data_IF_059938661103
#
_entry.id   IF_059938661103
#
_cell.length_a   1.000
_cell.length_b   1.000
_cell.length_c   1.000
_cell.angle_alpha   90.00
_cell.angle_beta   90.00
_cell.angle_gamma   90.00
#
_symmetry.space_group_name_H-M   'P 1'
#
loop_
_entity.id
_entity.type
_entity.pdbx_description
1 polymer ?
#
# COMPACT_ATOMS: atom_id res chain seq x y z
N UNK A 1 7.21 -7.03 34.64
CA UNK A 1 7.61 -7.46 34.16
C UNK A 1 9.17 -5.83 33.79
N UNK A 2 9.94 -5.70 33.72
CA UNK A 2 10.94 -4.48 33.85
C UNK A 2 11.73 -4.75 32.71
N UNK A 3 11.22 -4.94 30.99
CA UNK A 3 12.24 -5.05 29.98
C UNK A 3 12.51 -3.04 29.77
N UNK A 4 13.95 -3.45 29.43
CA UNK A 4 13.91 -2.07 28.98
C UNK A 4 14.07 -2.24 27.15
N UNK A 5 13.77 -0.80 27.18
CA UNK A 5 13.37 -0.39 25.56
C UNK A 5 15.00 -0.73 24.63
N UNK A 6 15.67 -1.08 25.20
CA UNK A 6 16.95 -1.27 24.33
C UNK A 6 17.30 -2.88 24.17
N UNK A 7 16.65 -3.98 24.85
CA UNK A 7 16.59 -5.51 24.86
C UNK A 7 15.83 -5.34 23.65
N UNK A 8 14.87 -4.55 23.59
CA UNK A 8 13.90 -4.85 22.14
C UNK A 8 14.22 -4.25 21.67
N UNK A 9 15.20 -3.23 20.77
CA UNK A 9 16.14 -3.40 20.14
C UNK A 9 16.93 -3.96 19.36
N UNK A 10 17.74 -4.74 20.55
CA UNK A 10 18.54 -5.90 20.03
C UNK A 10 17.71 -6.86 19.99
N UNK A 11 16.63 -6.88 20.11
CA UNK A 11 15.90 -8.63 19.36
C UNK A 11 15.70 -8.05 18.50
N UNK A 12 14.97 -6.72 17.75
CA UNK A 12 15.00 -6.63 16.36
C UNK A 12 15.73 -6.62 15.95
N UNK A 13 16.85 -6.30 15.62
CA UNK A 13 18.00 -5.99 14.33
C UNK A 13 18.40 -7.83 14.79
N UNK A 14 18.32 -8.53 15.84
CA UNK A 14 18.94 -9.83 15.31
C UNK A 14 17.40 -10.42 15.27
N UNK A 15 16.40 -10.42 14.86
CA UNK A 15 14.92 -11.17 14.44
C UNK A 15 15.09 -10.63 12.83
N UNK A 16 15.87 -9.79 12.50
CA UNK A 16 15.94 -8.88 11.01
C UNK A 16 16.51 -9.32 10.47
N UNK A 17 17.77 -9.88 11.01
CA UNK A 17 19.24 -10.01 10.24
C UNK A 17 19.25 -11.25 10.55
N UNK A 18 18.88 -12.54 10.73
CA UNK A 18 18.45 -13.50 11.77
C UNK A 18 20.31 -14.27 11.69
N UNK A 19 20.69 -13.21 12.41
CA UNK A 19 22.19 -13.46 12.77
C UNK A 19 22.53 -12.34 13.63
N UNK A 20 23.02 -13.15 15.18
CA UNK A 20 23.67 -12.21 16.29
C UNK A 20 24.79 -11.36 16.05
N UNK A 21 25.58 -11.90 14.73
CA UNK A 21 27.15 -11.26 14.79
C UNK A 21 26.91 -10.24 13.67
N UNK A 22 25.90 -10.17 13.06
CA UNK A 22 25.16 -9.20 12.32
C UNK A 22 24.82 -8.17 12.62
N UNK A 23 23.70 -8.74 13.39
CA UNK A 23 23.50 -7.61 14.64
C UNK A 23 24.12 -7.12 15.22
N UNK A 24 25.09 -7.84 15.93
CA UNK A 24 25.91 -7.19 17.04
C UNK A 24 27.13 -5.60 16.15
N UNK A 25 27.40 -6.27 14.93
CA UNK A 25 28.19 -5.40 13.78
C UNK A 25 27.10 -4.00 13.57
N UNK A 26 25.71 -4.13 13.34
CA UNK A 26 25.10 -3.21 13.04
C UNK A 26 24.95 -1.92 14.11
N UNK A 27 24.66 -2.85 15.54
CA UNK A 27 24.43 -2.19 16.81
C UNK A 27 25.50 -1.48 17.01
N UNK A 28 27.09 -1.70 16.82
CA UNK A 28 28.25 -1.30 17.40
C UNK A 28 28.47 -2.03 18.39
N UNK A 29 28.14 -3.39 18.94
CA UNK A 29 28.40 -4.32 20.22
C UNK A 29 29.01 -5.20 19.88
N UNK A 30 29.03 -5.96 20.65
CA UNK A 30 30.02 -7.69 20.86
C UNK A 30 28.76 -8.28 20.26
N UNK A 31 29.03 -10.20 19.86
CA UNK A 31 28.18 -10.78 19.77
C UNK A 31 27.73 -11.24 20.90
N UNK A 32 28.47 -11.47 21.91
CA UNK A 32 28.27 -11.58 23.61
C UNK A 32 27.79 -11.39 24.07
N UNK A 33 27.15 -9.39 24.05
CA UNK A 33 26.55 -8.93 24.57
C UNK A 33 24.95 -8.77 23.98
N UNK A 34 25.44 -8.89 22.59
CA UNK A 34 23.30 -9.80 21.85
C UNK A 34 23.18 -10.54 22.45
N UNK A 35 24.00 -11.25 22.29
CA UNK A 35 23.06 -13.03 22.96
C UNK A 35 23.27 -12.65 24.46
N UNK A 36 23.81 -12.27 25.53
CA UNK A 36 22.81 -11.74 26.39
C UNK A 36 21.70 -11.07 26.97
N UNK A 37 21.41 -9.97 25.83
CA UNK A 37 20.47 -8.95 26.21
C UNK A 37 19.14 -9.98 25.32
N UNK A 38 19.30 -10.89 24.22
CA UNK A 38 18.59 -11.82 24.17
C UNK A 38 18.43 -13.10 25.05
N UNK A 39 19.35 -13.19 25.44
CA UNK A 39 18.71 -14.98 27.09
C UNK A 39 17.90 -13.81 27.59
N UNK A 40 18.50 -12.55 28.48
CA UNK A 40 17.69 -11.92 29.01
C UNK A 40 16.80 -11.77 29.16
N UNK A 41 15.87 -11.26 27.63
CA UNK A 41 14.46 -10.71 27.04
C UNK A 41 13.53 -12.55 27.48
N UNK A 42 14.24 -13.26 26.49
CA UNK A 42 13.81 -14.57 26.96
C UNK A 42 13.66 -15.08 28.20
N UNK A 43 14.27 -15.15 29.03
CA UNK A 43 14.19 -15.33 30.53
C UNK A 43 13.08 -14.06 31.22
N UNK A 44 12.97 -13.13 30.73
CA UNK A 44 11.74 -12.30 31.48
C UNK A 44 10.40 -11.97 30.85
N UNK A 45 10.56 -12.93 29.68
CA UNK A 45 8.79 -13.68 28.98
C UNK A 45 8.90 -14.76 28.84
N UNK A 46 9.56 -15.35 29.72
CA UNK A 46 9.78 -16.91 30.38
C UNK A 46 9.19 -17.55 28.32
N UNK A 47 10.06 -17.33 27.65
CA UNK A 47 9.38 -17.77 26.26
C UNK A 47 10.93 -17.60 25.29
N UNK A 48 11.13 -18.96 24.81
CA UNK A 48 11.87 -19.00 23.76
C UNK A 48 12.13 -17.85 22.44
N UNK A 49 12.88 -17.14 21.99
CA UNK A 49 12.25 -16.47 21.11
C UNK A 49 12.95 -16.82 19.67
N UNK A 50 14.30 -17.87 20.03
CA UNK A 50 15.33 -17.71 18.48
C UNK A 50 15.57 -19.22 18.78
N UNK A 51 15.77 -20.18 17.96
CA UNK A 51 15.83 -21.51 17.53
C UNK A 51 17.38 -21.26 17.44
N UNK A 52 18.09 -21.85 17.58
CA UNK A 52 19.87 -21.25 17.87
C UNK A 52 20.23 -22.65 16.79
N UNK A 53 21.05 -22.91 16.03
CA UNK A 53 21.47 -24.00 15.50
C UNK A 53 22.68 -23.87 15.15
N UNK A 54 23.57 -25.04 14.52
CA UNK A 54 25.33 -24.42 14.55
C UNK A 54 25.57 -23.96 13.63
N UNK A 55 24.77 -23.42 12.39
CA UNK A 55 24.85 -22.89 11.29
C UNK A 55 24.21 -22.04 10.52
N UNK A 56 22.63 -21.90 11.52
CA UNK A 56 22.05 -20.91 11.60
C UNK A 56 20.84 -20.33 12.50
N UNK A 57 20.30 -19.70 13.02
CA UNK A 57 19.48 -18.78 13.78
C UNK A 57 17.93 -18.16 13.19
N UNK A 58 16.96 -18.96 13.55
CA UNK A 58 15.50 -18.65 13.11
C UNK A 58 14.72 -18.13 14.42
N UNK A 59 13.64 -17.57 14.05
CA UNK A 59 12.84 -17.18 14.70
C UNK A 59 11.58 -18.37 15.28
N UNK A 60 11.14 -18.59 16.44
CA UNK A 60 10.40 -19.15 16.92
C UNK A 60 9.14 -18.62 16.20
N UNK A 61 7.49 -18.99 16.43
CA UNK A 61 6.35 -18.76 16.45
C UNK A 61 6.21 -17.49 17.58
N UNK A 62 6.52 -17.63 18.33
CA UNK A 62 6.46 -16.55 19.90
C UNK A 62 7.20 -15.67 18.66
N UNK A 63 8.40 -15.41 18.63
CA UNK A 63 9.76 -14.74 18.07
C UNK A 63 9.23 -13.73 17.01
N UNK A 64 8.60 -14.56 16.09
CA UNK A 64 7.94 -13.89 14.66
C UNK A 64 6.70 -12.94 15.55
N UNK A 65 6.00 -13.07 16.45
CA UNK A 65 4.55 -12.61 16.82
C UNK A 65 5.06 -11.32 17.57
N UNK A 66 6.43 -11.45 18.01
CA UNK A 66 7.23 -10.34 18.88
C UNK A 66 7.57 -9.38 18.32
N UNK A 67 8.42 -9.91 17.42
CA UNK A 67 9.23 -9.23 15.73
C UNK A 67 7.94 -8.56 15.53
N UNK A 68 6.97 -9.01 14.81
CA UNK A 68 6.12 -7.85 14.06
C UNK A 68 5.25 -6.84 14.72
N UNK A 69 5.43 -6.88 16.54
CA UNK A 69 5.18 -5.76 17.21
C UNK A 69 6.07 -4.88 17.71
N UNK A 70 6.99 -5.35 18.05
CA UNK A 70 8.59 -4.42 18.16
C UNK A 70 8.82 -3.79 17.03
N UNK A 71 8.88 -4.84 15.82
CA UNK A 71 9.59 -3.85 14.92
C UNK A 71 8.36 -2.07 14.52
N UNK A 72 7.22 -2.43 14.59
CA UNK A 72 6.24 -1.36 14.77
C UNK A 72 6.16 -0.30 15.63
N UNK A 73 6.54 -0.35 16.78
CA UNK A 73 6.82 -0.02 17.47
C UNK A 73 7.79 0.91 17.86
N UNK A 74 8.77 0.02 17.35
CA UNK A 74 9.86 0.78 16.70
C UNK A 74 10.14 2.15 16.37
N UNK A 75 9.27 1.78 15.03
CA UNK A 75 9.17 2.78 13.91
C UNK A 75 7.96 4.34 14.36
N UNK A 76 7.33 3.49 14.94
CA UNK A 76 6.41 4.36 16.15
C UNK A 76 7.54 5.55 16.89
N UNK A 77 8.21 5.14 17.26
CA UNK A 77 8.83 6.70 18.39
C UNK A 77 9.86 6.86 17.10
N UNK A 78 10.56 6.03 16.16
CA UNK A 78 11.27 6.65 15.56
C UNK A 78 10.45 7.70 14.28
N UNK A 79 9.39 7.40 14.04
CA UNK A 79 8.52 8.45 14.09
C UNK A 79 8.26 9.76 14.41
N UNK A 80 8.22 9.89 15.75
CA UNK A 80 7.85 11.02 16.71
C UNK A 80 8.88 11.35 16.97
N UNK A 81 10.48 10.63 16.98
CA UNK A 81 11.31 11.50 16.96
C UNK A 81 11.85 12.22 15.80
N UNK A 82 11.39 11.89 14.66
CA UNK A 82 11.68 12.52 13.15
C UNK A 82 10.53 13.45 13.20
N UNK A 83 9.12 13.43 13.59
CA UNK A 83 8.43 15.14 14.33
C UNK A 83 8.72 15.47 14.75
N UNK A 84 9.28 15.37 16.12
CA UNK A 84 10.06 16.43 17.15
C UNK A 84 11.27 17.66 16.52
N UNK A 85 12.07 16.71 15.44
CA UNK A 85 13.16 17.06 15.03
C UNK A 85 13.00 18.11 13.64
N UNK A 86 12.01 17.82 12.82
CA UNK A 86 10.97 18.79 12.26
C UNK A 86 10.01 20.08 12.21
N UNK A 87 10.05 19.92 13.88
CA UNK A 87 8.79 20.90 14.44
C UNK A 87 9.49 22.89 13.43
N UNK A 88 10.84 22.34 13.57
CA UNK A 88 11.57 24.28 13.01
C UNK A 88 11.88 23.95 11.40
N UNK A 89 11.32 24.14 10.66
CA UNK A 89 10.94 24.11 9.17
C UNK A 89 11.53 23.17 8.55
N UNK A 90 10.70 23.03 7.60
CA UNK A 90 10.09 21.72 6.31
C UNK A 90 11.66 21.68 5.31
N UNK A 91 12.91 22.35 6.14
CA UNK A 91 14.40 22.23 5.58
C UNK A 91 15.14 20.73 5.04
N UNK A 92 14.52 19.76 6.06
CA UNK A 92 14.77 18.13 6.07
C UNK A 92 13.66 17.69 6.73
N UNK A 93 13.68 16.48 6.06
CA UNK A 93 12.33 15.47 6.13
C UNK A 93 12.58 14.27 4.80
N UNK A 94 10.94 13.38 5.60
CA UNK A 94 10.49 12.51 4.74
C UNK A 94 9.19 12.78 4.90
N UNK A 95 9.02 12.13 3.51
CA UNK A 95 7.14 11.96 3.42
C UNK A 95 7.60 10.36 2.90
N UNK A 96 6.42 9.39 3.57
CA UNK A 96 6.57 7.98 3.21
C UNK A 96 4.87 8.16 2.60
N UNK A 97 4.71 7.81 1.24
CA UNK A 97 3.52 7.53 0.86
C UNK A 97 3.39 5.82 0.45
N UNK A 98 1.75 5.51 0.65
CA UNK A 98 1.52 4.19 0.49
C UNK A 98 0.65 4.17 -0.84
N UNK A 99 0.59 3.84 -1.82
CA UNK A 99 0.02 4.24 -3.27
C UNK A 99 -0.28 3.29 -4.10
N UNK A 100 -1.02 2.48 -5.16
CA UNK A 100 -0.88 1.78 -6.29
C UNK A 100 -0.31 2.49 -7.18
N UNK A 101 0.79 1.56 -8.20
CA UNK A 101 1.16 2.26 -9.42
C UNK A 101 0.13 3.41 -10.27
N UNK A 102 -0.93 2.44 -10.17
CA UNK A 102 -2.14 3.27 -10.94
C UNK A 102 -2.45 4.81 -10.20
N UNK A 103 -2.98 5.04 -9.11
CA UNK A 103 -2.85 5.87 -7.87
C UNK A 103 -1.46 6.78 -8.41
N UNK A 104 -0.16 6.14 -8.39
CA UNK A 104 0.72 6.98 -8.48
C UNK A 104 1.00 7.80 -9.80
N UNK A 105 1.12 7.19 -10.61
CA UNK A 105 0.75 7.55 -11.77
C UNK A 105 0.08 8.81 -12.69
N UNK A 106 -1.03 8.02 -12.69
CA UNK A 106 -1.98 9.50 -12.62
C UNK A 106 -2.95 10.58 -11.90
N UNK A 107 -2.60 10.01 -10.63
CA UNK A 107 -2.89 11.15 -9.87
C UNK A 107 -2.50 11.37 -8.88
N UNK A 108 -1.28 10.76 -8.20
CA UNK A 108 -0.26 11.47 -7.36
C UNK A 108 1.05 12.25 -8.01
N UNK A 109 1.53 11.96 -9.40
CA UNK A 109 2.35 12.52 -9.73
C UNK A 109 2.46 14.38 -9.73
N UNK A 110 1.19 14.67 -10.25
CA UNK A 110 1.23 15.95 -10.54
C UNK A 110 1.22 16.87 -8.47
N UNK A 111 1.19 16.40 -7.79
CA UNK A 111 1.19 16.71 -6.47
C UNK A 111 2.79 16.55 -6.19
N UNK A 112 3.21 15.44 -6.43
CA UNK A 112 4.66 15.10 -6.07
C UNK A 112 5.50 16.30 -6.50
N UNK A 113 5.08 16.63 -7.57
CA UNK A 113 6.00 17.50 -8.65
C UNK A 113 5.49 18.90 -7.79
N UNK A 114 4.51 19.44 -7.18
CA UNK A 114 4.41 20.83 -6.96
C UNK A 114 5.26 20.47 -5.05
N UNK A 115 4.94 19.31 -4.76
CA UNK A 115 5.43 19.17 -3.61
C UNK A 115 7.04 19.36 -3.18
N UNK A 116 7.63 18.98 -4.53
CA UNK A 116 9.22 18.91 -4.48
C UNK A 116 9.47 20.04 -4.54
N UNK A 117 9.35 20.97 -6.01
CA UNK A 117 9.58 22.38 -6.39
C UNK A 117 9.19 23.24 -4.72
N UNK A 118 8.18 22.71 -3.63
CA UNK A 118 8.07 23.67 -2.62
C UNK A 118 8.80 23.49 -1.64
N UNK A 119 9.34 22.05 -1.50
CA UNK A 119 9.75 21.23 -0.68
C UNK A 119 11.20 20.19 -0.75
N UNK A 120 12.28 21.01 -1.99
CA UNK A 120 12.84 20.55 -2.35
C UNK A 120 13.70 18.90 -1.86
N UNK A 121 13.96 20.09 -0.62
CA UNK A 121 14.93 19.14 0.49
C UNK A 121 14.31 17.78 1.11
N UNK A 122 12.80 17.53 1.32
CA UNK A 122 12.04 16.51 1.78
C UNK A 122 12.16 15.36 0.81
N UNK A 123 13.04 14.17 1.83
CA UNK A 123 13.18 12.88 1.06
C UNK A 123 11.56 12.10 0.69
N UNK A 124 10.91 12.39 -0.50
CA UNK A 124 9.56 11.31 -0.92
C UNK A 124 10.00 10.20 -1.15
N UNK A 125 9.03 9.28 -0.61
CA UNK A 125 8.74 7.60 -0.66
C UNK A 125 7.52 7.44 -1.17
N UNK A 126 7.38 6.78 -2.44
CA UNK A 126 6.18 5.73 -2.62
C UNK A 126 6.48 4.51 -2.62
N UNK A 127 5.79 3.93 -1.85
CA UNK A 127 5.68 2.25 -1.42
C UNK A 127 4.61 1.98 -2.45
N UNK A 128 4.74 0.99 -3.85
CA UNK A 128 3.46 0.11 -4.23
C UNK A 128 2.98 -0.77 -3.43
N UNK A 129 1.92 -0.52 -3.05
CA UNK A 129 1.12 -1.55 -2.28
C UNK A 129 -0.35 -1.82 -2.50
N UNK A 130 -0.98 -2.93 -2.22
CA UNK A 130 -2.50 -2.56 -2.15
C UNK A 130 -3.38 -2.00 -1.33
N UNK A 131 -4.33 -1.51 -1.22
CA UNK A 131 -4.76 -0.78 -0.38
C UNK A 131 -5.23 -1.51 1.49
N UNK A 132 -5.39 -2.74 1.30
CA UNK A 132 -4.85 -3.93 2.60
C UNK A 132 -3.87 -3.81 3.24
N UNK A 133 -2.59 -3.93 2.42
CA UNK A 133 -1.41 -3.98 2.59
C UNK A 133 -1.30 -1.84 3.39
N UNK A 134 -1.42 -1.08 2.78
CA UNK A 134 -1.15 -0.14 3.02
C UNK A 134 -2.07 0.26 4.24
N UNK A 135 -2.66 -0.21 4.64
CA UNK A 135 -3.87 -0.40 6.26
C UNK A 135 -2.71 -0.77 7.02
N UNK A 136 -1.88 -1.64 7.26
CA UNK A 136 -1.43 -2.43 7.81
C UNK A 136 0.08 -1.47 8.38
N UNK A 137 0.64 -0.76 6.88
CA UNK A 137 1.50 0.17 6.95
C UNK A 137 1.24 1.42 7.30
N UNK A 138 0.09 1.64 7.65
CA UNK A 138 -0.22 3.14 8.21
C UNK A 138 -0.55 2.68 9.66
N UNK A 139 -0.94 1.53 10.18
CA UNK A 139 -0.75 0.84 11.68
C UNK A 139 0.21 0.65 12.19
N UNK A 140 1.22 0.29 11.40
CA UNK A 140 2.55 0.14 11.89
C UNK A 140 3.53 1.24 11.71
N UNK A 141 2.77 1.98 11.32
CA UNK A 141 3.66 3.79 11.09
C UNK A 141 4.83 3.70 10.18
N UNK A 142 5.08 2.79 9.38
CA UNK A 142 5.73 2.68 8.40
C UNK A 142 5.53 3.42 7.56
N UNK A 143 4.42 4.08 6.77
CA UNK A 143 3.99 4.69 6.24
C UNK A 143 3.07 6.45 7.09
N UNK A 144 3.14 7.17 6.23
CA UNK A 144 2.65 8.54 6.94
C UNK A 144 1.67 8.62 5.81
N UNK A 145 1.06 8.55 4.87
CA UNK A 145 -0.45 8.87 4.38
C UNK A 145 -1.00 7.04 3.21
N UNK A 146 -1.77 6.99 3.23
CA UNK A 146 -2.16 6.24 2.30
C UNK A 146 -3.37 6.21 1.00
N UNK A 147 -2.81 5.75 0.03
CA UNK A 147 -4.02 6.72 -1.21
C UNK A 147 -4.56 5.07 -1.60
N UNK A 148 -5.91 5.14 -1.00
CA UNK A 148 -6.79 3.66 -1.30
C UNK A 148 -8.03 3.55 -1.97
N UNK A 149 -7.98 2.72 -2.64
CA UNK A 149 -9.12 2.66 -4.03
C UNK A 149 -10.45 2.19 -2.79
N UNK A 150 -11.36 2.79 -2.72
CA UNK A 150 -13.16 3.10 -2.10
C UNK A 150 -13.70 2.08 -2.74
N UNK A 151 -14.48 1.10 -1.91
CA UNK A 151 -14.85 1.37 -0.61
C UNK A 151 -14.29 0.83 0.44
N UNK A 152 -13.57 1.42 1.47
CA UNK A 152 -12.85 0.72 2.62
C UNK A 152 -13.28 1.29 3.73
N UNK A 153 -13.74 0.39 4.98
CA UNK A 153 -14.20 0.96 6.37
C UNK A 153 -12.78 0.67 7.37
N UNK A 154 -12.18 1.39 8.08
CA UNK A 154 -11.48 1.01 9.06
C UNK A 154 -11.71 2.09 10.56
N UNK A 155 -11.88 1.92 11.62
CA UNK A 155 -12.06 2.91 12.76
C UNK A 155 -10.84 3.69 12.73
N UNK A 156 -9.84 2.99 12.90
CA UNK A 156 -8.23 3.49 13.55
C UNK A 156 -7.78 4.76 12.24
N UNK A 157 -8.43 4.74 11.33
CA UNK A 157 -8.25 5.58 10.26
C UNK A 157 -9.32 6.67 10.26
N UNK A 158 -8.63 7.86 9.80
CA UNK A 158 -8.89 9.14 8.70
C UNK A 158 -9.20 8.49 7.56
N UNK A 159 -9.94 8.96 7.07
CA UNK A 159 -10.30 8.95 5.77
C UNK A 159 -11.27 9.32 4.78
N UNK A 160 -10.71 10.68 4.07
CA UNK A 160 -11.18 11.32 3.21
C UNK A 160 -10.93 11.16 1.40
N UNK A 161 -11.81 11.31 1.07
CA UNK A 161 -12.34 11.43 -0.46
C UNK A 161 -11.65 12.29 -1.31
N UNK A 162 -10.60 12.01 -1.98
CA UNK A 162 -9.67 13.21 -2.98
C UNK A 162 -10.41 12.95 -4.36
N UNK A 163 -10.44 11.87 -5.34
CA UNK A 163 -10.94 12.24 -6.61
C UNK A 163 -11.94 10.65 -6.37
N UNK A 164 -13.10 11.29 -7.04
CA UNK A 164 -14.13 10.57 -7.83
C UNK A 164 -13.70 9.16 -9.24
N UNK A 165 -13.71 8.16 -9.36
CA UNK A 165 -13.92 7.26 -10.51
C UNK A 165 -14.39 6.68 -10.93
N UNK A 166 -14.42 6.05 -12.08
CA UNK A 166 -15.61 5.10 -12.76
C UNK A 166 -14.81 4.01 -13.68
N UNK A 167 -15.37 2.82 -12.94
CA UNK A 167 -14.87 1.69 -13.45
C UNK A 167 -15.48 1.66 -15.17
N UNK A 168 -14.69 1.06 -16.55
CA UNK A 168 -15.01 0.84 -17.59
C UNK A 168 -14.68 -0.15 -18.09
N UNK A 169 -15.51 -0.98 -19.12
CA UNK A 169 -15.07 -1.77 -19.84
C UNK A 169 -14.21 -0.95 -21.36
N UNK A 170 -12.97 -1.60 -21.84
CA UNK A 170 -13.00 -1.08 -22.88
C UNK A 170 -12.39 -1.84 -23.47
N UNK A 171 -12.65 -2.09 -24.88
CA UNK A 171 -12.05 -3.03 -26.29
C UNK A 171 -11.01 -2.05 -27.12
N UNK A 172 -10.79 -3.19 -28.37
CA UNK A 172 -10.22 -2.39 -29.36
C UNK A 172 -10.87 -1.80 -30.69
N UNK A 173 -12.25 -2.25 -30.86
CA UNK A 173 -12.94 -1.79 -31.56
C UNK A 173 -14.13 -1.16 -30.80
N UNK A 174 -14.44 0.21 -32.04
CA UNK A 174 -15.84 1.03 -31.29
C UNK A 174 -16.94 -0.10 -31.38
N UNK A 175 -17.76 0.03 -30.44
CA UNK A 175 -19.32 -1.28 -30.84
C UNK A 175 -20.29 -0.11 -30.34
N UNK A 176 -21.49 -0.17 -30.72
CA UNK A 176 -22.36 1.06 -30.42
C UNK A 176 -23.75 -0.04 -29.76
N UNK A 177 -23.20 -1.26 -29.44
CA UNK A 177 -23.85 -2.32 -28.85
C UNK A 177 -24.07 -2.27 -26.98
N UNK A 178 -25.10 -1.77 -26.77
CA UNK A 178 -25.15 -2.04 -25.30
C UNK A 178 -25.16 -3.63 -24.69
N UNK A 179 -24.41 -3.74 -24.00
CA UNK A 179 -24.33 -5.04 -23.41
C UNK A 179 -24.58 -5.16 -21.93
N UNK A 180 -25.44 -6.70 -21.89
CA UNK A 180 -25.67 -6.99 -20.33
C UNK A 180 -24.51 -7.46 -19.31
N UNK A 181 -24.84 -7.58 -18.19
CA UNK A 181 -23.28 -8.16 -17.41
C UNK A 181 -23.48 -9.62 -17.86
N UNK A 182 -24.42 -10.27 -18.05
CA UNK A 182 -24.27 -11.75 -18.63
C UNK A 182 -23.76 -11.66 -19.79
N UNK A 183 -23.33 -11.02 -21.10
CA UNK A 183 -22.98 -11.10 -22.25
C UNK A 183 -21.48 -10.47 -21.74
N UNK A 184 -21.20 -10.01 -21.24
CA UNK A 184 -19.63 -9.12 -20.71
C UNK A 184 -19.19 -10.14 -19.96
N UNK A 185 -19.76 -11.26 -18.85
CA UNK A 185 -18.95 -12.05 -18.33
C UNK A 185 -18.51 -13.53 -19.42
N UNK A 186 -19.32 -13.25 -20.68
CA UNK A 186 -18.78 -14.38 -21.53
C UNK A 186 -18.15 -14.32 -22.77
N UNK A 187 -17.68 -12.81 -22.64
CA UNK A 187 -16.30 -12.72 -23.35
C UNK A 187 -15.03 -12.68 -22.78
N UNK A 188 -13.87 -12.87 -23.63
CA UNK A 188 -12.61 -12.86 -23.03
C UNK A 188 -12.12 -11.47 -21.83
N UNK A 189 -12.16 -12.17 -20.81
CA UNK A 189 -12.09 -10.65 -20.24
C UNK A 189 -10.68 -10.75 -19.47
N UNK A 190 -10.45 -9.67 -19.45
CA UNK A 190 -9.22 -9.06 -19.24
C UNK A 190 -9.00 -8.22 -18.07
N UNK A 191 -8.86 -8.74 -16.84
CA UNK A 191 -8.91 -8.09 -15.13
C UNK A 191 -7.78 -7.88 -14.56
N UNK A 192 -8.15 -6.93 -13.63
CA UNK A 192 -6.59 -6.75 -12.25
C UNK A 192 -6.80 -8.10 -11.57
N UNK A 193 -5.77 -7.88 -10.92
CA UNK A 193 -5.86 -9.28 -10.01
C UNK A 193 -6.65 -9.09 -8.95
N UNK A 194 -7.38 -10.41 -8.28
CA UNK A 194 -7.96 -10.76 -7.54
C UNK A 194 -7.67 -10.74 -6.30
N UNK A 195 -6.95 -10.02 -5.78
CA UNK A 195 -6.47 -9.56 -4.51
C UNK A 195 -6.80 -7.98 -4.20
N UNK A 196 -6.98 -7.40 -5.35
CA UNK A 196 -7.17 -5.74 -5.20
C UNK A 196 -8.41 -5.62 -5.18
N UNK A 197 -8.62 -4.23 -4.31
CA UNK A 197 -10.22 -3.74 -3.99
C UNK A 197 -10.66 -3.04 -5.32
N UNK A 198 -10.10 -2.59 -5.89
CA UNK A 198 -10.62 -2.70 -7.84
C UNK A 198 -11.26 -3.84 -7.71
N UNK A 199 -10.57 -4.65 -7.74
CA UNK A 199 -11.48 -6.07 -8.33
C UNK A 199 -12.43 -6.78 -7.83
N UNK A 200 -12.45 -6.39 -6.65
CA UNK A 200 -13.46 -6.87 -5.53
C UNK A 200 -14.65 -5.86 -5.53
N UNK A 201 -14.45 -4.88 -5.99
CA UNK A 201 -15.62 -3.56 -6.38
C UNK A 201 -16.33 -4.54 -7.72
N UNK A 202 -15.41 -4.53 -8.94
CA UNK A 202 -16.19 -4.86 -9.83
C UNK A 202 -17.03 -6.44 -9.69
N UNK A 203 -16.38 -7.00 -9.24
CA UNK A 203 -17.08 -8.30 -8.61
C UNK A 203 -17.94 -8.75 -7.95
N UNK A 204 -18.02 -7.74 -6.97
CA UNK A 204 -19.43 -7.31 -5.97
C UNK A 204 -20.42 -7.00 -6.95
N UNK A 205 -20.08 -5.91 -8.17
CA UNK A 205 -21.31 -5.80 -8.60
C UNK A 205 -21.78 -6.78 -9.78
N UNK A 206 -21.04 -7.55 -9.87
CA UNK A 206 -21.55 -8.82 -10.95
C UNK A 206 -21.93 -9.91 -10.16
N UNK A 207 -21.62 -10.18 -8.92
CA UNK A 207 -22.23 -11.00 -8.00
C UNK A 207 -23.63 -10.42 -7.96
N UNK A 208 -24.06 -9.30 -7.68
CA UNK A 208 -25.73 -8.74 -7.47
C UNK A 208 -26.46 -9.67 -8.47
N UNK A 209 -26.07 -9.94 -10.10
CA UNK A 209 -26.91 -10.36 -10.49
C UNK A 209 -26.72 -12.04 -11.20
N UNK A 210 -25.71 -12.75 -9.95
CA UNK A 210 -25.41 -13.91 -9.61
C UNK A 210 -24.10 -14.39 -10.44
N UNK A 211 -23.69 -13.40 -10.83
CA UNK A 211 -22.45 -13.80 -12.31
C UNK A 211 -20.87 -13.41 -11.09
N UNK A 212 -19.82 -14.95 -11.30
CA UNK A 212 -18.93 -14.57 -11.09
C UNK A 212 -17.66 -14.54 -12.48
N UNK A 213 -17.43 -13.82 -12.51
CA UNK A 213 -16.62 -13.01 -13.61
C UNK A 213 -15.13 -14.01 -13.50
N UNK A 214 -15.02 -14.47 -14.94
CA UNK A 214 -14.07 -15.65 -15.12
C UNK A 214 -12.60 -14.75 -16.52
N UNK A 215 -11.88 -14.43 -15.75
CA UNK A 215 -11.26 -13.83 -16.68
C UNK A 215 -10.14 -14.70 -17.52
N UNK A 216 -9.75 -14.65 -18.60
CA UNK A 216 -8.61 -15.58 -19.32
C UNK A 216 -7.32 -14.73 -19.28
N UNK A 217 -7.19 -13.53 -19.16
CA UNK A 217 -6.08 -12.77 -18.31
C UNK A 217 -6.05 -12.06 -16.44
N UNK A 218 -5.46 -12.43 -16.53
CA UNK A 218 -5.22 -11.24 -14.83
C UNK A 218 -4.09 -11.32 -14.49
N UNK A 219 -3.85 -9.72 -13.90
CA UNK A 219 -2.21 -9.01 -14.21
C UNK A 219 -2.93 -7.87 -13.16
N UNK A 220 -1.32 -7.12 -12.82
CA UNK A 220 -1.39 -6.29 -11.96
C UNK A 220 -1.11 -4.79 -12.15
N UNK A 221 -1.35 -4.46 -13.13
CA UNK A 221 -0.88 -3.51 -14.04
C UNK A 221 -1.64 -2.53 -14.75
N UNK A 222 -2.46 -1.16 -14.44
CA UNK A 222 -3.24 -0.89 -15.13
C UNK A 222 -2.68 -0.47 -16.90
N UNK A 223 -2.55 -0.14 -17.06
CA UNK A 223 -1.03 -0.02 -18.63
C UNK A 223 -1.10 -0.99 -18.94
N UNK A 224 -0.82 -2.43 -18.57
CA UNK A 224 -0.90 -3.36 -18.83
C UNK A 224 -2.45 -3.81 -19.70
N UNK A 225 -3.60 -3.69 -18.78
CA UNK A 225 -4.63 -3.80 -18.98
C UNK A 225 -5.17 -3.23 -20.49
N UNK A 226 -4.92 -1.71 -20.38
CA UNK A 226 -5.14 -1.05 -21.83
C UNK A 226 -4.18 -1.23 -22.69
N UNK A 227 -3.14 -1.48 -23.04
CA UNK A 227 -2.25 -2.38 -23.94
C UNK A 227 -3.17 -3.48 -24.55
N UNK A 228 -3.20 -4.55 -23.62
CA UNK A 228 -3.92 -5.75 -23.81
C UNK A 228 -5.11 -5.80 -24.61
N UNK A 229 -6.04 -4.37 -24.17
CA UNK A 229 -7.29 -4.50 -24.54
C UNK A 229 -6.84 -3.72 -26.36
N UNK A 230 -6.27 -2.69 -26.70
CA UNK A 230 -5.80 -2.13 -27.84
C UNK A 230 -5.35 -3.07 -28.95
N UNK A 231 -4.69 -4.02 -28.16
CA UNK A 231 -4.26 -5.29 -29.23
C UNK A 231 -5.22 -6.37 -29.57
N UNK A 232 -6.39 -6.13 -29.28
CA UNK A 232 -7.72 -6.53 -29.25
C UNK A 232 -7.41 -8.88 -28.49
N UNK A 233 -6.81 -8.95 -27.08
CA UNK A 233 -6.65 -9.62 -26.83
C UNK A 233 -7.98 -10.34 -26.13
N UNK A 234 -9.13 -9.44 -25.71
CA UNK A 234 -9.79 -9.10 -24.83
C UNK A 234 -10.67 -7.80 -24.17
N UNK A 235 -11.54 -7.62 -23.34
CA UNK A 235 -11.98 -6.56 -22.82
C UNK A 235 -11.43 -6.22 -21.59
N UNK A 236 -10.96 -5.35 -21.28
CA UNK A 236 -10.83 -4.60 -20.18
C UNK A 236 -11.48 -4.34 -18.95
N UNK A 237 -11.35 -4.03 -17.99
CA UNK A 237 -11.94 -2.94 -16.93
C UNK A 237 -10.75 -1.94 -16.42
N UNK A 238 -10.86 -1.16 -16.76
CA UNK A 238 -10.04 0.06 -16.54
C UNK A 238 -10.74 1.22 -15.89
N UNK A 239 -10.13 2.25 -15.02
CA UNK A 239 -10.82 3.38 -14.84
C UNK A 239 -10.58 4.14 -15.72
N UNK A 240 -11.91 4.86 -15.85
CA UNK A 240 -11.85 5.77 -16.99
C UNK A 240 -10.81 7.23 -17.02
N UNK A 241 -10.76 7.48 -15.78
CA UNK A 241 -10.44 8.69 -15.59
C UNK A 241 -8.68 8.96 -15.88
N UNK A 242 -8.51 7.35 -15.49
CA UNK A 242 -7.13 7.16 -15.99
C UNK A 242 -6.97 6.62 -17.69
N UNK A 243 -7.39 6.31 -17.93
CA UNK A 243 -7.52 6.40 -19.39
C UNK A 243 -7.99 7.23 -20.36
N UNK A 244 -8.03 8.62 -19.75
CA UNK A 244 -8.55 9.70 -21.05
C UNK A 244 -7.68 9.67 -22.35
N UNK A 245 -6.07 9.28 -21.92
CA UNK A 245 -5.16 8.81 -23.45
C UNK A 245 -5.67 8.10 -24.61
N UNK A 246 -5.97 7.10 -23.76
CA UNK A 246 -6.48 6.14 -25.05
C UNK A 246 -7.65 6.05 -25.67
N UNK A 247 -8.19 6.19 -24.50
CA UNK A 247 -10.21 6.74 -25.15
C UNK A 247 -10.17 8.08 -26.32
N UNK A 248 -8.86 8.90 -26.01
CA UNK A 248 -9.14 9.87 -26.91
C UNK A 248 -8.33 9.67 -27.63
N UNK A 249 -7.66 9.21 -27.67
CA UNK A 249 -6.89 8.40 -29.37
C UNK A 249 -7.28 7.78 -29.89
N UNK A 250 -8.40 7.09 -29.83
CA UNK A 250 -8.98 5.79 -30.26
C UNK A 250 -8.07 4.64 -30.20
N UNK A 251 -7.44 3.98 -29.43
CA UNK A 251 -6.39 3.30 -29.26
C UNK A 251 -7.47 2.19 -28.52
N UNK A 252 -8.38 2.67 -27.73
CA UNK A 252 -9.41 1.52 -27.39
C UNK A 252 -10.67 2.14 -26.93
N UNK A 253 -11.96 1.44 -26.70
CA UNK A 253 -13.35 2.06 -27.23
C UNK A 253 -14.15 1.70 -25.90
N UNK A 254 -14.84 2.83 -25.28
CA UNK A 254 -15.96 2.15 -24.28
C UNK A 254 -16.66 0.82 -24.78
N UNK A 255 -17.01 0.18 -23.93
CA UNK A 255 -17.75 -0.87 -23.93
C UNK A 255 -19.32 -0.11 -22.90
N UNK A 256 -20.65 -0.03 -23.82
CA UNK A 256 -21.72 0.27 -22.91
C UNK A 256 -21.99 -0.86 -22.29
N UNK A 257 -22.43 -0.62 -20.88
CA UNK A 257 -23.39 -1.87 -20.13
C UNK A 257 -24.71 -1.01 -20.31
N UNK A 258 -25.97 -1.97 -19.89
CA UNK A 258 -27.18 -1.86 -19.65
C UNK A 258 -27.16 -1.10 -18.43
N UNK A 259 -26.72 -1.68 -17.30
CA UNK A 259 -26.22 -1.09 -16.07
C UNK A 259 -24.74 -0.94 -15.56
N UNK A 260 -24.68 0.29 -15.82
CA UNK A 260 -22.99 1.13 -15.94
C UNK A 260 -22.39 0.25 -14.20
N UNK A 261 -20.81 0.59 -13.67
CA UNK A 261 -20.65 0.18 -12.68
C UNK A 261 -20.70 1.30 -12.03
N UNK A 262 -21.10 1.02 -10.64
CA UNK A 262 -21.08 2.53 -9.73
C UNK A 262 -20.03 3.19 -9.31
N UNK A 263 -20.15 4.54 -9.15
CA UNK A 263 -18.87 5.59 -9.08
C UNK A 263 -18.43 4.64 -7.69
N UNK A 264 -17.30 5.01 -7.82
CA UNK A 264 -16.49 5.02 -6.27
C UNK A 264 -15.36 5.96 -6.28
N UNK A 265 -14.53 6.15 -5.70
CA UNK A 265 -13.67 7.35 -5.01
C UNK A 265 -12.45 6.60 -4.57
N UNK A 266 -11.49 7.59 -4.91
CA UNK A 266 -9.55 7.22 -4.09
C UNK A 266 -9.85 8.46 -3.18
N UNK A 267 -10.03 7.48 -1.63
CA UNK A 267 -9.10 8.41 -0.36
C UNK A 267 -8.05 8.21 -0.37
N UNK A 268 -7.53 9.36 -0.02
CA UNK A 268 -6.20 9.39 1.04
C UNK A 268 -6.78 9.30 2.67
N UNK A 269 -5.63 8.32 3.59
CA UNK A 269 -6.34 7.65 4.85
C UNK A 269 -5.04 8.07 5.75
N UNK A 270 -4.64 8.37 6.93
CA UNK A 270 -3.72 8.05 7.61
C UNK A 270 -4.68 7.86 9.41
N UNK A 271 -3.39 7.30 9.72
CA UNK A 271 -3.88 6.88 11.60
C UNK A 271 -4.39 7.95 12.27
N UNK A 272 -5.61 7.49 13.00
CA UNK A 272 -6.56 8.75 13.66
C UNK A 272 -5.90 9.12 14.75
N UNK A 273 -5.26 8.28 15.56
CA UNK A 273 -4.68 8.38 17.18
C UNK A 273 -3.18 8.79 16.63
N UNK A 274 -2.33 9.34 15.75
CA UNK A 274 -1.40 10.05 15.32
C UNK A 274 -1.28 10.92 14.73
N UNK A 275 -0.33 11.85 14.86
CA UNK A 275 -0.03 13.31 14.89
C UNK A 275 0.71 13.15 13.59
N UNK A 276 0.66 13.56 12.37
CA UNK A 276 0.88 13.11 11.16
C UNK A 276 2.07 14.12 11.25
N UNK A 277 3.01 13.89 10.31
CA UNK A 277 4.00 14.34 9.73
C UNK A 277 3.82 15.82 9.65
N UNK A 278 4.98 16.94 9.97
CA UNK A 278 5.27 18.60 9.25
C UNK A 278 4.77 17.96 7.43
N UNK A 279 5.29 16.95 6.81
CA UNK A 279 5.41 16.90 5.44
C UNK A 279 4.36 16.37 5.15
N UNK A 280 3.70 15.27 5.88
CA UNK A 280 2.69 14.78 5.32
C UNK A 280 1.14 16.20 5.78
N UNK A 281 1.09 16.79 6.40
CA UNK A 281 0.24 17.66 6.96
C UNK A 281 0.18 18.89 5.39
N UNK A 282 1.19 19.16 4.96
CA UNK A 282 1.98 19.92 4.07
C UNK A 282 1.36 19.37 2.27
N UNK A 283 1.82 17.78 2.42
CA UNK A 283 1.28 17.39 1.45
C UNK A 283 -0.34 17.07 1.58
N UNK A 284 -1.08 17.06 2.10
CA UNK A 284 -2.20 16.94 2.51
C UNK A 284 -3.37 18.49 2.20
N UNK A 285 -2.40 19.62 2.50
CA UNK A 285 -3.01 20.68 1.94
C UNK A 285 -3.25 21.24 0.50
N UNK A 286 -2.36 20.57 -0.47
CA UNK A 286 -2.43 20.64 -1.18
C UNK A 286 -3.49 19.69 -2.52
N UNK A 287 -4.73 18.98 -1.93
CA UNK A 287 -5.75 18.52 -2.02
C UNK A 287 -6.64 19.01 -1.89
N UNK A 288 -6.71 20.15 -0.48
CA UNK A 288 -7.76 21.04 0.12
C UNK A 288 -7.71 22.41 -0.93
N UNK A 289 -7.19 22.70 -1.78
CA UNK A 289 -7.76 24.02 -3.22
C UNK A 289 -8.31 23.76 -3.84
#
# INVERSE_FOLDING_TARGET
MNIKLGQYKIFNEAASTLSFSLAAKNLFMTQSAVSQAINSLENELDTTLFIRQAKSVTLTKEGLILHQHINSALELITSAENQLLNFKELKDGELIIGASDTISQYFLTPYLVLFHKKYPNVIIKVLNRTSLEMIELMKSGQIDLGFLNMPITDESLTIKECLKVHDIFVSAKKDDKIYSDKEIAQMPLILIEKNTSSRQFVDKHFAKSGILLQPKIELGAHELLLKLAQVNLGISCVIKEFSTEYLSQGLVYEVELEEPLPERSIAYAYLKRRTLSASATKFIELFNR
#
